data_IF_069959237363
#
_entry.id   IF_069959237363
#
_cell.length_a   1.000
_cell.length_b   1.000
_cell.length_c   1.000
_cell.angle_alpha   90.00
_cell.angle_beta   90.00
_cell.angle_gamma   90.00
#
_symmetry.space_group_name_H-M   'P 1'
#
loop_
_entity.id
_entity.type
_entity.pdbx_description
1 polymer ?
#
# COMPACT_ATOMS: atom_id res chain seq x y z
N UNK A 1 -25.03 13.54 -5.58
CA UNK A 1 -23.98 14.24 -4.71
C UNK A 1 -24.45 13.40 -3.07
N UNK A 2 -23.85 12.82 -2.10
CA UNK A 2 -23.80 12.52 -0.89
C UNK A 2 -23.93 13.63 0.02
N UNK A 3 -25.64 13.84 0.42
CA UNK A 3 -25.38 14.62 2.14
C UNK A 3 -24.62 14.22 3.15
N UNK A 4 -24.14 14.58 3.66
CA UNK A 4 -22.87 14.75 4.61
C UNK A 4 -24.11 14.38 6.19
N UNK A 5 -23.62 13.19 7.11
CA UNK A 5 -22.69 12.66 7.41
C UNK A 5 -22.01 11.89 6.02
N UNK A 6 -20.40 11.66 5.58
CA UNK A 6 -20.14 10.36 4.65
C UNK A 6 -19.03 10.32 5.62
N UNK A 7 -18.42 9.22 4.72
CA UNK A 7 -17.06 8.59 5.15
C UNK A 7 -16.69 8.37 3.73
N UNK A 8 -14.99 8.74 3.49
CA UNK A 8 -14.37 8.94 2.64
C UNK A 8 -13.10 8.13 2.73
N UNK A 9 -12.73 7.35 2.16
CA UNK A 9 -11.16 7.21 1.75
C UNK A 9 -10.30 7.65 0.98
N UNK A 10 -9.30 8.28 1.43
CA UNK A 10 -8.66 8.56 0.59
C UNK A 10 -7.33 7.48 -0.07
N UNK A 11 -6.72 8.51 -1.05
CA UNK A 11 -5.53 7.22 -1.58
C UNK A 11 -4.38 8.41 -1.42
N UNK A 12 -3.10 7.88 -1.82
CA UNK A 12 -2.18 8.89 -1.50
C UNK A 12 -2.06 9.33 -2.83
N UNK A 13 -2.34 9.65 -3.72
CA UNK A 13 -2.64 10.44 -4.82
C UNK A 13 -3.60 11.67 -4.89
N UNK A 14 -4.28 11.69 -3.59
CA UNK A 14 -4.94 13.10 -3.59
C UNK A 14 -4.17 14.35 -3.36
N UNK A 15 -2.43 14.31 -3.28
CA UNK A 15 -1.67 15.19 -2.55
C UNK A 15 -0.27 14.43 -1.52
N UNK A 16 0.54 15.32 -1.62
CA UNK A 16 1.39 15.26 -0.95
C UNK A 16 1.62 15.54 0.62
N UNK A 17 1.81 15.36 2.06
CA UNK A 17 2.05 15.66 2.57
C UNK A 17 2.84 16.83 3.12
N UNK A 18 2.22 18.04 3.87
CA UNK A 18 3.41 18.95 3.84
C UNK A 18 4.19 19.11 4.95
N UNK A 19 5.11 19.19 4.79
CA UNK A 19 6.72 19.43 5.90
C UNK A 19 5.86 20.12 7.28
N UNK A 20 6.20 19.19 8.32
CA UNK A 20 5.89 19.95 9.49
C UNK A 20 7.24 21.34 9.58
N UNK A 21 6.54 22.28 10.66
CA UNK A 21 7.49 23.48 11.17
C UNK A 21 8.17 22.87 12.24
N UNK A 22 8.74 24.06 12.46
CA UNK A 22 9.59 23.42 14.22
C UNK A 22 8.66 23.98 15.10
N UNK A 23 7.37 24.70 14.84
CA UNK A 23 6.60 25.35 16.32
C UNK A 23 5.87 24.24 15.69
N UNK A 24 5.07 23.46 14.58
CA UNK A 24 4.09 22.44 14.46
C UNK A 24 4.92 21.33 15.59
N UNK A 25 6.32 21.16 15.17
CA UNK A 25 6.90 19.81 15.62
C UNK A 25 6.60 20.37 17.28
N UNK A 26 7.11 21.34 18.10
CA UNK A 26 7.03 21.80 19.30
C UNK A 26 5.80 21.65 19.79
N UNK A 27 4.73 21.74 19.12
CA UNK A 27 3.41 22.09 19.89
C UNK A 27 2.59 20.39 19.80
N UNK A 28 2.90 19.38 18.71
CA UNK A 28 2.74 18.35 18.86
C UNK A 28 3.29 17.64 19.91
N UNK A 29 4.74 18.14 19.83
CA UNK A 29 5.14 17.27 21.43
C UNK A 29 4.76 17.40 22.99
N UNK A 30 4.01 18.90 22.98
CA UNK A 30 3.34 19.44 24.64
C UNK A 30 1.90 18.77 24.06
N UNK A 31 1.15 18.43 22.82
CA UNK A 31 -0.11 18.09 22.91
C UNK A 31 -0.22 16.70 23.97
N UNK A 32 -1.13 16.68 24.56
CA UNK A 32 -1.56 15.59 25.77
C UNK A 32 -2.81 14.48 24.32
N UNK A 33 -1.93 13.33 24.43
CA UNK A 33 -2.54 12.67 23.42
C UNK A 33 -3.44 11.74 24.31
N UNK A 34 -4.83 11.92 24.29
CA UNK A 34 -5.99 10.45 25.38
C UNK A 34 -5.76 9.54 24.68
N UNK A 35 -5.12 9.05 25.74
CA UNK A 35 -5.21 7.24 25.48
C UNK A 35 -6.31 6.20 26.10
N UNK A 36 -6.82 5.78 25.20
CA UNK A 36 -8.37 4.95 25.31
C UNK A 36 -8.19 3.47 25.58
N UNK A 37 -8.60 2.78 26.58
CA UNK A 37 -8.90 1.19 26.41
C UNK A 37 -10.38 0.79 25.95
N UNK A 38 -10.65 -0.53 26.45
CA UNK A 38 -11.88 -0.76 25.69
C UNK A 38 -13.30 -0.27 26.84
N UNK A 39 -13.16 -0.07 27.75
CA UNK A 39 -13.92 -0.13 28.96
C UNK A 39 -14.22 1.74 28.50
N UNK A 40 -13.22 2.49 28.29
CA UNK A 40 -13.24 3.62 28.03
C UNK A 40 -14.65 3.97 26.51
N UNK A 41 -14.76 3.00 25.57
CA UNK A 41 -14.91 3.17 24.11
C UNK A 41 -16.36 2.01 24.35
N UNK A 42 -16.87 1.41 25.66
CA UNK A 42 -17.50 0.45 26.04
C UNK A 42 -18.08 -0.67 25.15
N UNK A 43 -16.78 -0.98 24.52
CA UNK A 43 -16.26 -2.17 23.63
C UNK A 43 -15.81 -3.54 24.82
N UNK A 44 -16.26 -4.46 24.16
CA UNK A 44 -15.72 -5.83 24.77
C UNK A 44 -14.60 -6.89 24.08
N UNK A 45 -13.99 -7.30 25.05
CA UNK A 45 -12.50 -8.22 24.34
C UNK A 45 -13.26 -8.95 23.23
N UNK A 46 -14.08 -9.48 23.41
CA UNK A 46 -14.96 -10.69 22.48
C UNK A 46 -15.23 -10.13 20.94
N UNK A 47 -15.24 -8.09 20.80
CA UNK A 47 -15.80 -7.91 19.80
C UNK A 47 -14.68 -7.67 19.11
N UNK A 48 -13.50 -7.29 19.70
CA UNK A 48 -12.41 -6.55 18.95
C UNK A 48 -11.21 -7.47 18.88
N UNK A 49 -10.11 -7.09 18.14
CA UNK A 49 -9.06 -8.15 17.49
C UNK A 49 -8.92 -9.22 16.85
N UNK A 50 -8.26 -10.37 17.52
CA UNK A 50 -8.27 -12.07 16.93
C UNK A 50 -9.60 -12.35 17.70
N UNK A 51 -10.22 -12.17 18.79
CA UNK A 51 -11.44 -12.43 19.29
C UNK A 51 -12.44 -12.36 18.28
N UNK A 52 -12.61 -10.75 17.97
CA UNK A 52 -13.58 -10.60 17.70
C UNK A 52 -13.88 -10.54 15.76
N UNK A 53 -12.44 -11.31 15.41
CA UNK A 53 -12.28 -11.22 13.69
C UNK A 53 -12.93 -12.44 12.98
N UNK A 54 -13.98 -12.15 12.37
CA UNK A 54 -14.87 -13.15 11.30
C UNK A 54 -13.63 -13.90 10.40
N UNK A 55 -12.19 -14.07 10.07
CA UNK A 55 -11.36 -13.99 9.34
C UNK A 55 -10.46 -14.25 10.14
N UNK A 56 -9.74 -15.81 9.80
CA UNK A 56 -8.08 -15.97 10.45
C UNK A 56 -7.68 -16.23 9.65
N UNK A 57 -6.30 -15.98 9.51
CA UNK A 57 -4.48 -16.43 8.92
C UNK A 57 -4.39 -17.52 9.01
N UNK A 58 -4.23 -18.76 8.73
CA UNK A 58 -3.58 -20.04 9.64
C UNK A 58 -2.42 -19.74 9.00
N UNK A 59 -2.07 -19.19 7.76
CA UNK A 59 -0.93 -19.84 7.40
C UNK A 59 -0.24 -18.32 6.20
N UNK A 60 0.73 -17.89 6.56
CA UNK A 60 1.04 -16.65 5.27
C UNK A 60 2.95 -17.03 4.93
N UNK A 61 2.40 -17.27 3.47
CA UNK A 61 3.79 -18.27 2.93
C UNK A 61 4.04 -16.89 2.11
N UNK A 62 5.59 -17.13 1.96
CA UNK A 62 6.15 -16.46 0.86
C UNK A 62 5.39 -16.91 -0.92
N UNK A 63 5.43 -16.00 -1.84
CA UNK A 63 5.08 -16.61 -3.45
C UNK A 63 5.97 -17.72 -3.32
N UNK A 64 6.27 -18.03 -4.50
CA UNK A 64 7.27 -19.40 -4.83
C UNK A 64 8.18 -18.18 -6.41
N UNK A 65 9.36 -18.59 -5.32
CA UNK A 65 10.11 -17.59 -6.65
C UNK A 65 9.76 -17.94 -8.40
N UNK A 66 9.56 -17.36 -8.88
CA UNK A 66 9.63 -17.43 -9.84
C UNK A 66 11.02 -17.26 -10.86
N UNK A 67 11.67 -18.20 -11.67
CA UNK A 67 12.94 -18.06 -12.65
C UNK A 67 12.02 -17.63 -13.93
N UNK A 68 12.82 -16.24 -13.98
CA UNK A 68 12.03 -15.49 -15.21
C UNK A 68 13.44 -16.10 -16.27
N UNK A 69 13.30 -16.43 -17.37
CA UNK A 69 14.58 -16.50 -18.25
C UNK A 69 14.53 -14.95 -19.21
N UNK A 70 15.76 -14.81 -18.84
CA UNK A 70 16.57 -13.15 -19.18
C UNK A 70 16.67 -13.51 -20.48
N UNK A 71 16.58 -12.67 -21.25
CA UNK A 71 17.32 -12.39 -22.67
C UNK A 71 18.10 -11.11 -22.86
N UNK A 72 19.14 -11.05 -22.87
CA UNK A 72 19.67 -9.67 -22.98
C UNK A 72 20.44 -9.77 -24.70
N UNK A 73 20.00 -8.48 -24.70
CA UNK A 73 19.77 -8.22 -26.77
C UNK A 73 21.07 -7.60 -26.36
N UNK A 74 22.15 -8.16 -27.30
CA UNK A 74 23.15 -6.93 -27.51
C UNK A 74 23.26 -6.44 -28.79
N UNK A 75 23.59 -4.99 -29.14
CA UNK A 75 24.17 -4.07 -30.50
C UNK A 75 23.90 -2.89 -30.88
N UNK A 76 23.66 -2.49 -31.65
CA UNK A 76 23.64 -0.78 -31.90
C UNK A 76 22.18 -0.80 -31.53
N UNK A 77 21.64 0.43 -31.20
CA UNK A 77 20.30 1.15 -30.62
C UNK A 77 19.52 0.54 -31.33
N UNK A 78 19.93 0.65 -32.80
CA UNK A 78 18.62 0.77 -33.86
C UNK A 78 18.31 -0.97 -34.28
N UNK A 79 19.57 -1.44 -34.23
CA UNK A 79 19.62 -2.96 -34.15
C UNK A 79 18.49 -3.85 -33.17
N UNK A 80 19.13 -3.35 -32.04
CA UNK A 80 18.12 -3.80 -30.32
C UNK A 80 16.98 -3.89 -30.41
N UNK A 81 16.31 -2.32 -31.03
CA UNK A 81 14.97 -2.33 -30.65
C UNK A 81 14.16 -2.71 -32.12
N UNK A 82 14.87 -3.14 -32.94
CA UNK A 82 14.72 -4.16 -33.94
C UNK A 82 13.89 -5.76 -33.29
N UNK A 83 14.97 -5.97 -32.73
CA UNK A 83 14.90 -7.25 -32.05
C UNK A 83 14.08 -7.71 -30.97
N UNK A 84 13.95 -6.24 -30.46
CA UNK A 84 13.24 -6.61 -29.22
C UNK A 84 11.97 -6.17 -29.28
N UNK A 85 11.22 -5.70 -30.35
CA UNK A 85 10.02 -5.47 -30.90
C UNK A 85 9.44 -6.97 -31.19
N UNK A 86 10.27 -7.25 -32.17
CA UNK A 86 9.63 -8.29 -33.44
C UNK A 86 9.72 -9.66 -32.05
N UNK A 87 10.33 -9.81 -31.09
CA UNK A 87 10.09 -10.80 -29.78
C UNK A 87 9.64 -10.39 -29.11
N UNK A 88 9.13 -9.33 -28.77
CA UNK A 88 8.04 -9.09 -27.97
C UNK A 88 6.26 -9.45 -28.84
N UNK A 89 6.31 -9.02 -29.75
CA UNK A 89 5.46 -9.50 -30.93
C UNK A 89 5.02 -11.13 -31.34
N UNK A 90 5.99 -11.33 -30.96
CA UNK A 90 6.03 -13.33 -31.25
C UNK A 90 5.75 -13.88 -29.90
N UNK A 91 6.26 -13.12 -28.70
CA UNK A 91 5.28 -13.35 -27.50
C UNK A 91 4.60 -13.24 -27.22
N UNK A 92 3.74 -12.44 -28.01
CA UNK A 92 2.48 -11.56 -27.40
C UNK A 92 1.86 -10.95 -26.21
N UNK A 93 3.28 -10.27 -25.34
CA UNK A 93 3.65 -9.24 -24.72
C UNK A 93 2.81 -8.22 -24.87
N UNK A 94 2.86 -7.86 -26.29
CA UNK A 94 2.57 -6.14 -26.85
C UNK A 94 2.06 -6.35 -27.90
#
# INVERSE_FOLDING_TARGET
SSSLPAVLSVLKEIGEPRYPSFMGIRKASRAKIPEWGLADLGLSADEVGAAGSQVQWPEVTLPPATETTLELIEGEPEEAAKILADKLLAEKVI
#
